data_IF_780506718686
#
_entry.id   IF_780506718686
#
_cell.length_a   1.000
_cell.length_b   1.000
_cell.length_c   1.000
_cell.angle_alpha   90.00
_cell.angle_beta   90.00
_cell.angle_gamma   90.00
#
_symmetry.space_group_name_H-M   'P 1'
#
loop_
_entity.id
_entity.type
_entity.pdbx_description
1 polymer ?
#
# COMPACT_ATOMS: atom_id res chain seq x y z
N UNK A 1 -12.95 -6.30 -19.98
CA UNK A 1 -12.02 -6.00 -19.84
C UNK A 1 -11.94 -6.22 -18.39
N UNK A 2 -11.18 -7.05 -17.56
CA UNK A 2 -11.40 -7.15 -15.84
C UNK A 2 -11.67 -5.86 -15.12
N UNK A 3 -12.24 -6.13 -13.89
CA UNK A 3 -12.67 -5.31 -13.21
C UNK A 3 -11.35 -4.14 -12.17
N UNK A 4 -10.25 -5.26 -12.07
CA UNK A 4 -9.15 -4.83 -11.52
C UNK A 4 -8.31 -3.90 -12.86
N UNK A 5 -8.51 -4.18 -13.78
CA UNK A 5 -8.12 -2.92 -15.03
C UNK A 5 -9.19 -2.16 -14.96
N UNK A 6 -9.87 -1.88 -15.24
CA UNK A 6 -10.88 -1.17 -14.94
C UNK A 6 -11.11 -0.01 -13.61
N UNK A 7 -11.03 -0.49 -12.77
CA UNK A 7 -10.31 0.17 -11.26
C UNK A 7 -9.29 1.35 -11.32
N UNK A 8 -8.36 0.34 -12.06
CA UNK A 8 -6.84 0.79 -12.23
C UNK A 8 -6.84 2.17 -13.16
N UNK A 9 -7.54 1.80 -14.22
CA UNK A 9 -7.66 3.13 -15.44
C UNK A 9 -8.14 4.26 -14.90
N UNK A 10 -9.32 4.10 -14.02
CA UNK A 10 -10.24 5.16 -13.11
C UNK A 10 -9.34 5.68 -12.22
N UNK A 11 -8.24 5.62 -11.64
CA UNK A 11 -7.26 6.30 -10.42
C UNK A 11 -6.00 6.72 -11.02
N UNK A 12 -5.78 6.32 -12.89
CA UNK A 12 -5.10 5.96 -12.95
C UNK A 12 -3.81 7.59 -13.05
N UNK A 13 -5.23 8.58 -13.08
CA UNK A 13 -5.05 10.23 -12.90
C UNK A 13 -4.21 10.64 -10.94
N UNK A 14 -4.83 9.99 -9.76
CA UNK A 14 -4.21 9.71 -8.72
C UNK A 14 -3.07 9.36 -8.74
N UNK A 15 -2.63 7.76 -9.22
CA UNK A 15 -1.84 7.33 -8.92
C UNK A 15 -0.63 8.36 -9.71
N UNK A 16 -0.54 9.21 -10.98
CA UNK A 16 0.13 9.66 -11.45
C UNK A 16 0.65 11.21 -10.77
N UNK A 17 -0.52 11.23 -10.04
CA UNK A 17 -0.26 12.74 -8.92
C UNK A 17 0.65 12.55 -7.97
N UNK A 18 0.43 11.00 -7.42
CA UNK A 18 1.41 10.72 -6.51
C UNK A 18 2.71 10.53 -6.70
N UNK A 19 2.74 9.60 -7.98
CA UNK A 19 4.19 9.58 -8.50
C UNK A 19 4.69 11.31 -9.06
N UNK A 20 4.23 12.36 -9.44
CA UNK A 20 4.64 13.51 -9.73
C UNK A 20 4.91 14.03 -8.11
N UNK A 21 4.46 13.90 -6.96
CA UNK A 21 4.33 14.69 -5.70
C UNK A 21 6.07 14.77 -5.94
N UNK A 22 6.26 16.26 -4.97
CA UNK A 22 7.31 16.72 -4.32
C UNK A 22 8.03 15.55 -3.21
N UNK A 23 7.16 14.52 -2.70
CA UNK A 23 7.77 13.86 -2.09
C UNK A 23 8.21 12.48 -2.51
N UNK A 24 7.88 12.14 -3.58
CA UNK A 24 8.47 10.84 -4.45
C UNK A 24 9.13 11.04 -5.43
N UNK A 25 9.01 12.39 -6.30
CA UNK A 25 9.96 13.00 -6.76
C UNK A 25 11.34 13.48 -6.42
N UNK A 26 11.53 13.70 -4.41
CA UNK A 26 12.40 13.92 -3.70
C UNK A 26 12.94 13.09 -3.59
N UNK A 27 12.44 11.45 -2.95
CA UNK A 27 12.94 9.94 -3.49
C UNK A 27 13.56 9.88 -4.61
N UNK A 28 13.11 10.10 -5.41
CA UNK A 28 14.00 9.49 -7.06
C UNK A 28 14.96 10.49 -7.46
N UNK A 29 14.91 11.31 -6.84
CA UNK A 29 15.95 12.54 -7.10
C UNK A 29 17.61 12.74 -6.22
N UNK A 30 16.97 12.30 -4.52
CA UNK A 30 18.19 11.76 -3.45
C UNK A 30 17.69 12.92 -2.99
N UNK A 31 17.13 14.15 -3.07
CA UNK A 31 16.84 15.61 -2.43
C UNK A 31 15.62 15.82 -1.65
N UNK A 32 15.08 14.30 -1.42
CA UNK A 32 14.44 14.56 0.21
C UNK A 32 14.63 14.93 1.83
N UNK A 33 14.58 16.26 2.17
CA UNK A 33 14.97 16.02 3.36
C UNK A 33 14.82 15.00 4.19
N UNK A 34 15.81 14.29 4.72
CA UNK A 34 16.14 13.40 6.22
C UNK A 34 14.73 13.27 7.01
N UNK A 35 14.44 14.72 7.31
CA UNK A 35 13.33 14.34 8.72
C UNK A 35 12.05 14.41 7.83
N UNK A 36 11.86 14.56 6.63
CA UNK A 36 10.59 13.99 5.74
C UNK A 36 10.58 12.76 5.37
N UNK A 37 11.61 12.07 5.25
CA UNK A 37 11.61 11.01 5.36
C UNK A 37 11.42 10.09 6.59
N UNK A 38 12.13 10.41 7.43
CA UNK A 38 12.03 9.91 8.95
C UNK A 38 10.09 9.51 9.39
N UNK A 39 9.77 11.00 9.40
CA UNK A 39 8.36 11.21 9.43
C UNK A 39 7.41 10.25 8.80
N UNK A 40 7.58 10.06 7.52
CA UNK A 40 6.75 8.81 6.64
C UNK A 40 7.08 7.30 7.28
N UNK A 41 7.98 7.46 7.27
CA UNK A 41 8.66 6.19 7.81
C UNK A 41 7.77 6.05 9.45
N UNK A 42 7.71 6.70 10.33
CA UNK A 42 7.09 6.41 11.56
C UNK A 42 5.32 6.80 11.00
N UNK A 43 5.08 7.28 10.25
CA UNK A 43 3.58 7.50 10.25
C UNK A 43 3.24 5.77 9.32
N UNK A 44 3.78 5.75 8.46
CA UNK A 44 4.00 4.01 7.88
C UNK A 44 3.45 2.88 8.72
N UNK A 45 5.25 3.07 10.02
CA UNK A 45 4.69 2.20 11.02
C UNK A 45 3.54 1.95 11.91
N UNK A 46 2.96 3.43 11.91
CA UNK A 46 1.36 3.48 12.90
C UNK A 46 0.47 2.62 12.14
N UNK A 47 0.27 3.37 10.22
CA UNK A 47 -0.56 2.24 9.64
C UNK A 47 -0.50 0.96 9.48
N UNK A 48 0.80 0.25 10.26
CA UNK A 48 0.82 -1.32 10.06
C UNK A 48 -0.40 -2.09 11.03
N UNK A 49 -0.96 -1.07 11.96
CA UNK A 49 -1.59 -1.82 12.75
C UNK A 49 -3.05 -1.73 11.68
N UNK A 50 -3.42 -1.38 11.30
CA UNK A 50 -4.65 -1.09 10.41
C UNK A 50 -4.58 -1.98 9.12
N UNK A 51 -3.31 -1.64 8.70
CA UNK A 51 -3.01 -3.11 7.94
C UNK A 51 -3.32 -4.31 8.29
N UNK A 52 -2.75 -5.21 9.26
CA UNK A 52 -2.59 -5.75 9.53
C UNK A 52 -4.15 -6.18 10.02
N UNK A 53 -4.95 -5.47 10.62
CA UNK A 53 -6.19 -5.62 10.77
C UNK A 53 -7.48 -6.11 9.73
N UNK A 54 -6.73 -4.95 8.82
CA UNK A 54 -7.51 -5.24 7.38
C UNK A 54 -7.43 -6.49 6.48
N UNK A 55 -6.00 -7.54 6.49
CA UNK A 55 -5.66 -8.27 6.20
C UNK A 55 -6.41 -9.75 7.57
N UNK A 56 -6.35 -9.54 8.54
CA UNK A 56 -7.37 -10.67 9.59
C UNK A 56 -9.02 -10.32 9.19
N UNK A 57 -9.40 -9.45 8.66
CA UNK A 57 -10.81 -9.00 8.28
C UNK A 57 -11.23 -10.23 6.87
N UNK A 58 -9.99 -10.11 5.85
CA UNK A 58 -9.58 -10.56 4.18
C UNK A 58 -10.05 -12.16 5.01
N UNK A 59 -9.45 -12.11 5.71
CA UNK A 59 -9.18 -13.84 6.33
C UNK A 59 -10.42 -14.63 6.81
N UNK A 60 -11.07 -13.63 7.32
CA UNK A 60 -12.09 -14.19 7.86
C UNK A 60 -13.38 -14.43 6.70
N UNK A 61 -13.26 -13.76 5.79
CA UNK A 61 -14.36 -13.87 4.79
C UNK A 61 -14.03 -14.58 3.37
N UNK A 62 -12.53 -15.31 3.50
CA UNK A 62 -12.61 -16.42 2.48
C UNK A 62 -12.94 -18.04 2.68
N UNK A 63 -12.99 -18.34 1.82
CA UNK A 63 -13.66 -20.03 1.43
C UNK A 63 -12.75 -20.28 1.30
N UNK A 64 -11.28 -20.05 0.13
CA UNK A 64 -10.76 -20.58 -0.50
C UNK A 64 -9.66 -20.59 0.23
N UNK A 65 -8.80 -22.10 0.57
CA UNK A 65 -7.44 -22.11 1.57
C UNK A 65 -6.50 -21.40 0.78
N UNK A 66 -6.37 -21.33 -0.22
CA UNK A 66 -5.34 -20.68 -0.79
C UNK A 66 -5.42 -19.13 -0.95
N UNK A 67 -6.33 -18.72 -0.84
CA UNK A 67 -6.62 -17.23 -0.87
C UNK A 67 -5.82 -16.70 0.77
N UNK A 68 -6.77 -17.91 1.93
CA UNK A 68 -6.23 -17.43 3.08
C UNK A 68 -4.74 -17.49 3.38
N UNK A 69 -4.13 -18.61 2.60
CA UNK A 69 -2.53 -18.59 2.82
C UNK A 69 -2.02 -17.57 2.09
N UNK A 70 -2.41 -16.66 1.35
CA UNK A 70 -1.55 -15.74 0.79
C UNK A 70 -2.11 -14.78 1.31
N UNK A 71 -2.98 -14.03 2.34
CA UNK A 71 -3.32 -13.15 3.12
C UNK A 71 -2.62 -13.44 4.34
N UNK A 72 -2.55 -14.50 4.99
CA UNK A 72 -1.62 -14.90 6.14
C UNK A 72 -0.54 -14.43 6.06
N UNK A 73 0.06 -14.59 4.81
CA UNK A 73 1.39 -14.13 4.42
C UNK A 73 1.55 -12.80 4.15
N UNK A 74 0.81 -12.47 3.19
CA UNK A 74 0.71 -10.42 3.68
C UNK A 74 0.12 -10.00 5.07
N UNK A 75 -0.18 -10.68 6.00
CA UNK A 75 -0.35 -10.54 7.61
C UNK A 75 0.72 -10.15 8.20
N UNK A 76 1.48 -10.90 7.69
CA UNK A 76 2.98 -11.32 8.79
C UNK A 76 3.97 -10.36 8.35
N UNK A 77 3.28 -9.71 7.30
CA UNK A 77 4.63 -8.46 6.73
C UNK A 77 5.07 -9.66 5.45
N UNK A 78 5.59 -8.83 3.85
CA UNK A 78 6.76 -9.61 3.27
C UNK A 78 8.10 -9.23 3.54
#
# INVERSE_FOLDING_TARGET
>A
MNLSKHLWDKNKDLAFASLNSKFVQGIKNGNLPKNNFQSYVAQDYFFLESFARAYGLAISKCFDINAIRTLSELLLGV
#
